data_IF_934478967270
#
_entry.id   IF_934478967270
#
_cell.length_a   1.000
_cell.length_b   1.000
_cell.length_c   1.000
_cell.angle_alpha   90.00
_cell.angle_beta   90.00
_cell.angle_gamma   90.00
#
_symmetry.space_group_name_H-M   'P 1'
#
loop_
_entity.id
_entity.type
_entity.pdbx_description
1 polymer ?
#
# COMPACT_ATOMS: atom_id res chain seq x y z
N UNK A 1 -25.43 0.83 21.51
CA UNK A 1 -26.21 0.02 21.02
C UNK A 1 -25.71 -1.21 20.28
N UNK A 2 -26.27 -2.50 19.95
CA UNK A 2 -25.99 -3.56 19.45
C UNK A 2 -25.58 -3.40 18.27
N UNK A 3 -24.35 -3.97 17.65
CA UNK A 3 -23.45 -3.99 16.92
C UNK A 3 -24.00 -4.75 16.05
N UNK A 4 -25.17 -5.13 15.34
CA UNK A 4 -26.15 -6.03 14.43
C UNK A 4 -24.91 -6.20 13.16
N UNK A 5 -24.11 -7.38 13.25
CA UNK A 5 -23.00 -8.10 12.89
C UNK A 5 -23.97 -8.52 11.53
N UNK A 6 -23.62 -7.92 10.67
CA UNK A 6 -24.14 -8.15 9.40
C UNK A 6 -23.91 -9.36 8.86
N UNK A 7 -24.30 -10.39 8.36
CA UNK A 7 -23.93 -11.34 7.88
C UNK A 7 -23.18 -11.72 7.28
N UNK A 8 -21.92 -12.73 6.99
CA UNK A 8 -20.96 -12.79 6.29
C UNK A 8 -21.48 -14.31 5.65
N UNK A 9 -21.42 -14.90 4.47
CA UNK A 9 -21.34 -16.34 3.71
C UNK A 9 -20.97 -16.85 4.40
N UNK A 10 -20.69 -18.20 5.65
CA UNK A 10 -20.16 -18.31 5.97
C UNK A 10 -19.04 -19.75 5.77
N UNK A 11 -19.71 -20.39 4.90
CA UNK A 11 -19.33 -21.68 4.00
C UNK A 11 -18.61 -21.24 2.71
N UNK A 12 -18.05 -20.12 2.38
CA UNK A 12 -17.64 -20.31 1.52
C UNK A 12 -16.51 -18.57 1.50
N UNK A 13 -15.42 -18.41 1.11
CA UNK A 13 -14.44 -17.09 0.35
C UNK A 13 -15.05 -16.51 -0.42
N UNK A 14 -15.41 -17.52 -1.40
CA UNK A 14 -15.83 -17.12 -2.92
C UNK A 14 -16.81 -16.00 -2.97
N UNK A 15 -17.88 -15.62 -1.97
CA UNK A 15 -18.82 -14.87 -1.81
C UNK A 15 -18.70 -13.73 -1.28
N UNK A 16 -18.35 -12.03 -1.25
CA UNK A 16 -18.02 -11.45 -0.85
C UNK A 16 -19.64 -9.94 -0.69
N UNK A 17 -20.25 -9.84 0.45
CA UNK A 17 -21.26 -9.32 0.22
C UNK A 17 -20.27 -7.81 -0.09
N UNK A 18 -21.58 -7.35 -0.98
CA UNK A 18 -21.30 -5.44 -1.09
C UNK A 18 -21.73 -4.46 -0.53
N UNK A 19 -21.88 -4.79 1.14
CA UNK A 19 -22.30 -4.34 2.26
C UNK A 19 -20.83 -3.92 2.79
N UNK A 20 -19.84 -4.55 2.83
CA UNK A 20 -18.40 -4.26 3.41
C UNK A 20 -17.82 -3.50 2.77
N UNK A 21 -18.06 -2.78 1.29
CA UNK A 21 -17.80 -1.37 1.07
C UNK A 21 -18.22 -0.21 1.41
N UNK A 22 -19.45 -0.18 2.01
CA UNK A 22 -20.16 0.62 2.05
C UNK A 22 -20.56 1.06 3.68
N UNK A 23 -20.50 -0.06 4.57
CA UNK A 23 -20.50 -0.01 6.09
C UNK A 23 -20.29 0.86 6.37
N UNK A 24 -20.13 2.46 7.27
CA UNK A 24 -19.36 2.77 8.29
C UNK A 24 -19.12 2.41 9.29
N UNK A 25 -19.80 1.57 9.76
CA UNK A 25 -19.68 0.80 11.30
C UNK A 25 -18.23 -0.36 10.80
N UNK A 26 -18.59 -0.81 10.15
CA UNK A 26 -17.58 -1.74 9.12
C UNK A 26 -16.40 -1.27 9.08
N UNK A 27 -16.24 0.11 8.44
CA UNK A 27 -15.17 0.54 8.27
C UNK A 27 -14.58 0.94 9.82
N UNK A 28 -15.30 2.03 10.25
CA UNK A 28 -14.59 2.19 11.30
C UNK A 28 -14.19 1.04 12.67
N UNK A 29 -14.62 -0.43 11.82
CA UNK A 29 -13.99 -1.20 13.01
C UNK A 29 -12.64 -1.97 12.49
N UNK A 30 -12.23 -1.33 10.86
CA UNK A 30 -11.17 -1.91 10.30
C UNK A 30 -10.44 -0.67 10.64
N UNK A 31 -10.38 0.31 11.04
CA UNK A 31 -9.59 1.07 11.35
C UNK A 31 -8.33 0.72 12.82
N UNK A 32 -9.99 0.19 13.06
CA UNK A 32 -9.44 -0.24 14.68
C UNK A 32 -8.65 -1.50 14.73
N UNK A 33 -9.05 -2.46 13.95
CA UNK A 33 -8.84 -3.67 14.03
C UNK A 33 -7.82 -4.21 13.19
N UNK A 34 -7.42 -3.41 12.10
CA UNK A 34 -6.74 -4.14 10.67
C UNK A 34 -5.63 -2.99 11.02
N UNK A 35 -6.02 -1.84 10.92
CA UNK A 35 -4.42 -0.91 10.86
C UNK A 35 -4.18 -0.30 12.12
N UNK A 36 -5.09 -0.32 13.28
CA UNK A 36 -4.47 0.18 14.66
C UNK A 36 -3.92 -1.19 15.64
N UNK A 37 -4.17 -2.46 14.57
CA UNK A 37 -4.70 -4.08 15.11
C UNK A 37 -2.96 -4.06 14.88
N UNK A 38 -3.08 -5.97 14.85
CA UNK A 38 -1.36 -6.32 15.00
C UNK A 38 -1.09 -6.59 13.64
N UNK A 39 -1.12 -5.40 12.91
CA UNK A 39 -0.42 -5.50 11.50
C UNK A 39 0.47 -4.67 11.21
N UNK A 40 1.12 -4.61 10.52
CA UNK A 40 2.56 -3.68 10.01
C UNK A 40 2.10 -2.87 8.98
N UNK A 41 1.53 -1.57 9.12
CA UNK A 41 1.54 -0.69 8.08
C UNK A 41 2.51 0.41 7.65
N UNK A 42 3.07 0.15 6.00
CA UNK A 42 4.35 0.62 5.81
C UNK A 42 4.07 2.42 5.67
N UNK A 43 4.80 2.57 6.23
CA UNK A 43 4.94 4.06 6.37
C UNK A 43 5.93 5.25 5.12
N UNK A 44 7.11 4.84 5.32
CA UNK A 44 7.75 5.43 4.44
C UNK A 44 8.99 4.40 4.05
N UNK A 45 10.20 5.07 2.76
CA UNK A 45 11.40 4.60 2.68
C UNK A 45 12.64 4.99 3.47
N UNK A 46 13.01 4.45 4.49
CA UNK A 46 14.13 4.51 4.92
C UNK A 46 15.12 5.86 4.50
N UNK A 47 15.07 5.84 3.10
CA UNK A 47 15.87 7.01 2.32
C UNK A 47 15.07 8.63 2.54
N UNK A 48 14.12 7.94 3.34
CA UNK A 48 13.05 8.84 3.16
C UNK A 48 13.43 10.12 5.01
N UNK A 49 14.27 9.24 5.57
CA UNK A 49 14.86 9.60 6.73
C UNK A 49 16.17 9.60 7.03
N UNK A 50 17.24 9.55 6.13
CA UNK A 50 18.39 8.93 6.18
C UNK A 50 19.17 9.40 7.48
N UNK A 51 19.22 11.31 7.29
CA UNK A 51 19.98 11.81 8.42
C UNK A 51 19.16 11.94 9.63
N UNK A 52 19.32 12.15 10.98
CA UNK A 52 18.76 12.20 11.98
C UNK A 52 18.17 13.33 11.86
N UNK A 53 17.00 13.69 12.69
CA UNK A 53 15.92 14.94 12.37
C UNK A 53 15.28 14.90 11.14
N UNK A 54 15.51 14.12 10.03
CA UNK A 54 14.88 14.12 8.92
C UNK A 54 13.74 13.48 9.25
N UNK A 55 12.44 13.76 9.17
CA UNK A 55 11.19 13.28 8.98
C UNK A 55 10.33 13.14 7.98
N UNK A 56 9.47 12.20 7.96
CA UNK A 56 8.31 12.51 6.88
C UNK A 56 6.93 12.35 7.88
N UNK A 57 6.02 12.52 7.06
CA UNK A 57 4.32 12.72 8.12
C UNK A 57 3.91 11.76 6.87
N UNK A 58 3.48 10.59 7.09
CA UNK A 58 1.85 10.04 6.78
C UNK A 58 1.03 9.27 7.38
N UNK A 59 0.06 8.06 7.12
CA UNK A 59 -0.95 8.09 8.08
C UNK A 59 -0.62 6.05 8.28
N UNK A 60 -1.43 5.90 9.22
CA UNK A 60 -1.91 4.37 9.48
C UNK A 60 -3.33 4.52 9.50
N UNK A 61 -3.79 3.90 8.98
CA UNK A 61 -5.24 4.19 8.68
C UNK A 61 -5.75 5.49 8.15
N UNK A 62 -6.17 6.46 9.02
CA UNK A 62 -6.80 7.41 8.97
C UNK A 62 -5.76 8.27 9.95
N UNK A 63 -5.48 7.68 10.71
CA UNK A 63 -4.52 8.73 12.12
C UNK A 63 -3.30 9.06 11.30
N UNK A 64 -2.84 10.52 11.65
CA UNK A 64 -1.60 11.19 10.89
C UNK A 64 -0.22 11.03 12.18
N UNK A 65 0.84 10.10 11.44
CA UNK A 65 1.77 9.46 11.81
C UNK A 65 3.20 10.70 11.79
N UNK A 66 4.33 10.89 12.51
CA UNK A 66 5.60 11.50 11.67
C UNK A 66 6.36 9.95 12.17
N UNK A 67 7.26 9.87 11.42
CA UNK A 67 8.43 9.29 11.13
C UNK A 67 9.22 9.59 11.53
N UNK A 68 10.16 9.78 11.75
CA UNK A 68 11.69 10.35 12.00
C UNK A 68 13.15 9.68 12.43
N UNK A 69 13.92 9.75 11.87
CA UNK A 69 15.43 9.53 12.20
C UNK A 69 15.56 9.73 13.66
N UNK A 70 15.82 9.40 14.97
CA UNK A 70 16.33 9.46 15.97
C UNK A 70 18.24 9.90 15.76
N UNK A 71 18.39 10.72 17.26
CA UNK A 71 19.71 11.04 17.45
C UNK A 71 20.88 9.88 17.60
N UNK A 72 19.90 8.39 18.05
CA UNK A 72 20.27 6.89 18.22
C UNK A 72 20.66 6.29 17.02
N UNK A 73 20.62 7.31 15.84
CA UNK A 73 20.20 6.44 14.34
C UNK A 73 18.66 5.34 14.33
N UNK A 74 18.02 5.25 15.39
CA UNK A 74 16.67 4.22 14.97
C UNK A 74 15.89 5.32 14.39
N UNK A 75 15.05 4.56 13.60
CA UNK A 75 13.82 5.15 13.19
C UNK A 75 12.61 5.26 14.51
N UNK A 76 11.80 6.66 14.57
CA UNK A 76 10.74 6.13 15.37
C UNK A 76 9.74 6.94 14.76
N UNK A 77 8.23 6.35 15.16
CA UNK A 77 7.03 6.61 14.64
C UNK A 77 5.88 7.30 15.72
N UNK A 78 5.32 8.22 15.55
CA UNK A 78 4.07 8.48 16.31
C UNK A 78 3.11 9.31 16.29
N UNK A 79 2.02 9.24 16.79
CA UNK A 79 0.92 10.49 16.19
C UNK A 79 1.50 11.62 15.98
N UNK A 80 0.61 12.27 14.80
CA UNK A 80 1.41 13.73 14.61
C UNK A 80 -0.33 14.05 15.20
N UNK A 81 -0.25 14.22 16.15
CA UNK A 81 -1.18 15.20 17.15
C UNK A 81 -0.66 15.68 18.70
N UNK A 82 -0.66 16.60 18.89
CA UNK A 82 -0.54 17.66 20.04
C UNK A 82 -1.48 17.07 21.08
N UNK A 83 -0.62 16.58 22.27
CA UNK A 83 -1.13 16.12 23.51
C UNK A 83 -2.66 17.16 24.24
N UNK A 84 -1.82 18.56 24.11
CA UNK A 84 -2.89 19.40 24.52
C UNK A 84 -4.30 19.67 23.97
N UNK A 85 -4.20 20.05 22.79
CA UNK A 85 -5.60 19.95 21.91
C UNK A 85 -5.81 19.71 20.55
N UNK A 86 -4.94 18.74 20.19
CA UNK A 86 -5.38 17.96 18.65
C UNK A 86 -4.31 18.11 17.95
N UNK A 87 -3.93 19.50 17.88
CA UNK A 87 -3.24 20.25 16.52
C UNK A 87 -2.22 19.17 15.59
N UNK A 88 -2.03 19.07 14.58
CA UNK A 88 -1.35 18.26 13.75
C UNK A 88 0.46 19.19 14.76
N UNK A 89 1.41 18.08 15.09
CA UNK A 89 2.89 18.55 15.10
C UNK A 89 3.85 19.02 14.27
N UNK A 90 3.55 18.37 13.08
CA UNK A 90 4.43 18.25 11.70
C UNK A 90 3.01 18.68 11.00
N UNK A 91 3.46 20.02 9.90
CA UNK A 91 2.58 20.59 8.95
C UNK A 91 2.97 19.60 7.44
N UNK A 92 4.81 20.11 7.58
CA UNK A 92 4.93 19.38 6.37
C UNK A 92 5.03 18.27 5.96
N UNK A 93 4.77 17.80 4.42
CA UNK A 93 5.35 16.45 4.57
C UNK A 93 6.46 15.68 4.62
N UNK A 94 7.18 16.60 4.46
CA UNK A 94 8.55 16.26 5.31
C UNK A 94 9.97 17.04 5.00
N UNK A 95 10.87 16.98 6.10
CA UNK A 95 11.99 18.06 6.49
C UNK A 95 12.69 17.64 7.75
N UNK A 96 13.49 18.50 8.02
CA UNK A 96 14.28 18.23 9.43
C UNK A 96 14.08 18.76 10.47
N UNK A 97 14.23 18.06 11.48
CA UNK A 97 14.51 19.20 13.08
C UNK A 97 15.45 18.89 13.63
N UNK A 98 16.35 19.81 13.82
CA UNK A 98 17.42 19.55 14.79
C UNK A 98 17.24 18.57 16.28
N UNK A 99 16.40 18.52 17.21
CA UNK A 99 15.93 18.20 18.71
C UNK A 99 14.85 17.49 18.69
N UNK A 100 13.80 18.71 18.26
CA UNK A 100 12.23 18.38 18.87
C UNK A 100 11.47 18.97 17.59
N UNK A 101 9.98 18.82 17.73
CA UNK A 101 8.93 19.26 16.72
C UNK A 101 8.55 19.99 17.87
N UNK A 102 7.41 21.45 17.72
CA UNK A 102 6.89 22.30 18.38
C UNK A 102 5.89 22.67 17.79
N UNK A 103 4.93 22.00 18.32
CA UNK A 103 3.26 22.69 17.85
C UNK A 103 3.24 24.11 17.52
N UNK A 104 2.61 24.44 16.54
CA UNK A 104 2.53 25.61 16.10
C UNK A 104 1.80 26.70 17.13
N UNK A 105 0.34 25.69 17.96
CA UNK A 105 -0.60 26.27 18.28
C UNK A 105 -0.55 27.22 19.36
N UNK A 106 0.60 25.84 20.73
CA UNK A 106 0.81 27.17 21.86
C UNK A 106 2.35 26.34 22.59
N UNK A 107 3.35 25.92 21.18
CA UNK A 107 4.43 25.90 21.46
C UNK A 107 4.94 24.37 22.51
N UNK A 108 4.02 23.33 22.83
CA UNK A 108 4.21 22.60 23.23
C UNK A 108 5.90 21.94 22.57
N UNK A 109 6.33 20.85 22.65
CA UNK A 109 7.40 20.84 22.41
C UNK A 109 7.66 18.95 22.46
N UNK A 110 8.17 18.44 21.21
CA UNK A 110 8.21 16.55 21.56
C UNK A 110 9.59 16.64 20.76
N UNK A 111 10.37 16.02 21.35
CA UNK A 111 11.57 14.90 21.09
C UNK A 111 11.33 14.24 19.95
N UNK A 112 12.41 13.70 19.58
CA UNK A 112 12.42 12.45 18.10
C UNK A 112 11.98 11.46 18.15
N UNK A 113 11.12 11.54 19.39
CA UNK A 113 11.03 10.27 20.36
C UNK A 113 9.03 10.10 20.37
N UNK A 114 8.66 11.40 20.29
CA UNK A 114 7.48 11.83 20.58
C UNK A 114 7.24 12.08 22.23
N UNK A 115 8.16 12.31 22.82
CA UNK A 115 8.52 12.50 24.80
C UNK A 115 7.48 14.02 24.41
N UNK A 116 6.51 14.64 25.05
CA UNK A 116 6.60 16.11 25.39
C UNK A 116 7.73 16.06 26.67
N UNK A 117 8.46 17.39 25.80
CA UNK A 117 9.75 17.97 26.86
C UNK A 117 9.47 19.27 27.52
N UNK A 118 8.77 20.16 26.65
CA UNK A 118 8.75 21.40 27.39
C UNK A 118 7.16 22.25 26.71
N UNK A 119 6.53 23.04 27.81
CA UNK A 119 5.24 23.18 27.26
C UNK A 119 5.62 25.23 27.77
N UNK A 120 5.80 25.74 26.67
CA UNK A 120 5.28 27.46 27.09
C UNK A 120 4.45 27.70 27.89
N UNK A 121 5.76 28.56 29.03
CA UNK A 121 4.89 29.08 30.03
C UNK A 121 4.51 28.29 31.36
N UNK A 122 5.26 27.19 31.46
CA UNK A 122 5.09 26.05 32.01
C UNK A 122 4.94 26.38 33.72
N UNK A 123 5.63 27.39 34.07
CA UNK A 123 5.93 28.16 35.10
C UNK A 123 4.74 29.57 35.72
N UNK A 124 3.93 29.56 34.65
CA UNK A 124 3.62 30.78 34.48
C UNK A 124 4.04 32.07 34.15
N UNK A 125 3.57 32.91 34.14
CA UNK A 125 4.25 34.60 33.59
C UNK A 125 4.19 35.27 34.88
N UNK A 126 4.61 36.01 35.16
CA UNK A 126 4.75 36.96 36.52
C UNK A 126 4.52 36.49 38.20
N UNK A 127 4.66 35.41 37.94
CA UNK A 127 4.32 34.19 39.09
C UNK A 127 2.81 33.58 39.36
N UNK A 128 1.92 33.66 37.98
CA UNK A 128 0.80 33.81 38.20
C UNK A 128 0.11 32.70 36.76
N UNK A 129 -0.42 32.00 37.17
CA UNK A 129 -1.05 30.56 36.25
C UNK A 129 0.04 29.96 35.76
N UNK A 130 0.32 29.08 34.99
CA UNK A 130 1.25 28.20 34.56
C UNK A 130 0.26 26.47 34.78
N UNK A 131 1.61 25.51 34.56
CA UNK A 131 0.64 24.18 34.93
C UNK A 131 0.73 23.69 36.09
N UNK A 132 -0.15 23.11 36.70
CA UNK A 132 -0.32 22.66 38.43
C UNK A 132 0.89 22.01 38.69
N UNK A 133 1.40 21.97 39.68
CA UNK A 133 2.58 21.07 40.34
C UNK A 133 2.62 20.22 40.15
N UNK A 134 1.71 19.21 39.92
CA UNK A 134 1.63 17.43 39.73
C UNK A 134 1.37 17.18 38.57
N UNK A 135 1.53 18.24 37.50
CA UNK A 135 1.74 17.94 35.94
C UNK A 135 2.95 17.03 35.62
N UNK A 136 2.41 15.59 35.29
CA UNK A 136 3.70 15.10 34.43
C UNK A 136 3.92 15.29 33.11
N UNK A 137 4.92 15.45 32.52
CA UNK A 137 4.93 15.85 31.39
C UNK A 137 5.17 14.25 30.06
N UNK A 138 5.29 13.25 31.00
CA UNK A 138 5.49 11.61 30.95
C UNK A 138 4.15 11.02 30.45
N UNK A 139 2.94 11.47 31.33
CA UNK A 139 1.99 11.53 31.09
C UNK A 139 0.94 11.58 29.82
N UNK A 140 1.44 12.72 29.08
CA UNK A 140 1.11 13.63 28.03
C UNK A 140 1.82 13.66 26.72
N UNK A 141 2.01 12.33 26.08
CA UNK A 141 2.71 12.24 24.65
C UNK A 141 1.50 11.58 23.63
N UNK A 142 1.84 11.93 22.29
CA UNK A 142 1.60 11.36 21.45
C UNK A 142 1.69 9.71 21.38
N UNK A 143 0.55 9.43 20.98
CA UNK A 143 0.78 7.70 21.15
C UNK A 143 1.97 7.40 20.33
N UNK A 144 2.91 6.13 20.64
CA UNK A 144 4.01 5.56 19.70
C UNK A 144 3.52 4.51 19.03
N UNK A 145 4.40 4.33 18.26
CA UNK A 145 4.16 3.01 17.23
C UNK A 145 5.81 2.42 17.01
N UNK A 146 5.52 1.27 17.07
CA UNK A 146 6.56 -0.01 17.36
C UNK A 146 7.04 -0.07 16.06
N UNK A 147 8.62 0.51 15.39
CA UNK A 147 8.84 0.45 14.15
C UNK A 147 9.84 -0.43 13.77
N UNK A 148 9.65 -0.99 12.40
CA UNK A 148 10.99 -1.82 11.85
C UNK A 148 11.15 -1.39 10.48
N UNK A 149 12.76 -1.58 10.17
CA UNK A 149 13.04 -1.83 9.15
C UNK A 149 13.59 -3.31 8.14
N UNK A 150 12.81 -3.00 6.75
CA UNK A 150 13.43 -4.42 5.92
C UNK A 150 13.34 -3.84 4.55
N UNK A 151 14.65 -4.11 4.07
CA UNK A 151 15.13 -3.84 2.68
C UNK A 151 14.78 -2.53 2.13
N UNK A 152 15.37 -1.58 3.49
CA UNK A 152 14.71 -0.23 3.38
C UNK A 152 13.21 0.55 3.10
N UNK A 153 12.72 -0.60 3.25
CA UNK A 153 11.39 -0.47 3.73
C UNK A 153 10.62 0.05 5.15
N UNK A 154 10.58 1.25 6.25
CA UNK A 154 9.75 1.28 6.78
C UNK A 154 8.77 0.78 7.37
N UNK A 155 8.29 0.59 8.17
CA UNK A 155 6.95 -1.01 9.02
C UNK A 155 6.65 0.26 10.21
N UNK A 156 5.59 0.34 10.69
CA UNK A 156 5.11 0.83 12.08
C UNK A 156 3.73 -0.01 12.49
N UNK A 157 3.47 -0.16 13.57
CA UNK A 157 2.37 -1.16 14.07
C UNK A 157 2.06 -0.36 15.67
N UNK A 158 1.20 -0.18 16.14
CA UNK A 158 0.08 0.00 17.34
C UNK A 158 0.17 -1.22 18.34
N UNK A 159 -0.19 -2.32 17.68
CA UNK A 159 -0.51 -3.33 18.71
C UNK A 159 1.17 -4.37 19.08
N UNK A 160 0.87 -3.97 20.77
CA UNK A 160 2.60 -4.69 20.84
C UNK A 160 2.64 -6.12 20.58
N UNK A 161 1.56 -7.14 19.94
CA UNK A 161 1.77 -8.36 19.79
C UNK A 161 1.86 -8.66 18.24
N UNK A 162 1.86 -7.69 17.38
CA UNK A 162 2.07 -7.83 16.13
C UNK A 162 3.70 -8.86 16.40
N UNK A 163 4.00 -10.05 15.69
CA UNK A 163 4.79 -10.21 15.50
C UNK A 163 5.87 -9.56 14.30
N UNK A 164 7.57 -10.04 14.78
CA UNK A 164 8.18 -9.83 13.84
C UNK A 164 8.04 -9.85 12.19
N UNK A 165 9.14 -8.88 11.37
CA UNK A 165 8.21 -8.23 9.88
C UNK A 165 8.34 -9.92 9.50
N UNK A 166 9.59 -10.33 9.10
CA UNK A 166 9.69 -11.71 8.31
C UNK A 166 8.82 -12.78 8.78
N UNK A 167 8.90 -13.13 10.13
CA UNK A 167 7.60 -13.77 10.26
C UNK A 167 6.23 -13.40 9.71
N UNK A 168 5.91 -12.21 10.15
CA UNK A 168 4.38 -11.62 9.27
C UNK A 168 4.01 -11.73 7.85
N UNK A 169 5.37 -11.69 7.12
CA UNK A 169 5.63 -11.73 5.43
C UNK A 169 5.37 -13.18 5.76
N UNK A 170 6.60 -14.52 5.83
CA UNK A 170 6.57 -15.18 5.51
C UNK A 170 8.03 -15.65 4.37
N UNK A 171 8.48 -16.98 4.56
CA UNK A 171 9.59 -17.05 3.41
C UNK A 171 9.46 -16.44 2.44
N UNK A 172 8.49 -17.06 1.66
CA UNK A 172 8.11 -16.86 0.25
C UNK A 172 8.01 -15.29 -0.12
N UNK A 173 7.47 -14.55 0.14
CA UNK A 173 6.67 -13.38 0.42
C UNK A 173 8.13 -12.29 0.92
N UNK A 174 8.92 -12.46 1.58
CA UNK A 174 10.10 -12.33 2.21
C UNK A 174 11.29 -12.62 0.69
N UNK A 175 11.33 -13.18 0.20
CA UNK A 175 12.16 -13.61 -1.15
C UNK A 175 11.97 -12.45 -2.24
N UNK A 176 10.68 -12.32 -2.36
CA UNK A 176 10.03 -11.52 -3.51
C UNK A 176 10.56 -9.95 -2.74
N UNK A 177 9.62 -9.93 -1.80
CA UNK A 177 10.54 -8.39 -1.57
C UNK A 177 12.27 -8.09 -1.52
N UNK A 178 12.88 -8.94 -1.23
CA UNK A 178 14.47 -8.99 -1.45
C UNK A 178 14.70 -8.63 -2.54
N UNK A 179 14.01 -9.58 -3.83
CA UNK A 179 14.25 -9.68 -5.17
C UNK A 179 14.04 -8.15 -5.82
N UNK A 180 12.74 -7.24 -4.97
CA UNK A 180 12.99 -5.67 -5.91
C UNK A 180 13.64 -4.91 -4.89
N UNK A 181 13.54 -4.91 -3.63
CA UNK A 181 14.18 -3.98 -2.80
C UNK A 181 15.67 -4.81 -2.14
N UNK A 182 16.22 -5.20 -2.49
CA UNK A 182 17.83 -5.90 -2.33
C UNK A 182 18.68 -5.13 -2.88
N UNK A 183 18.76 -3.75 -2.96
CA UNK A 183 19.65 -3.00 -3.27
C UNK A 183 18.90 -1.97 -2.90
N UNK A 184 20.34 -0.80 -2.36
CA UNK A 184 20.12 0.57 -2.14
C UNK A 184 18.95 1.03 -3.05
N UNK A 185 17.96 1.75 -2.74
CA UNK A 185 16.84 2.73 -3.83
C UNK A 185 16.89 4.76 -3.77
N UNK A 186 16.81 5.03 -4.73
CA UNK A 186 16.78 6.21 -5.09
C UNK A 186 14.91 6.30 -5.38
N UNK A 187 14.70 7.49 -5.18
CA UNK A 187 13.37 8.42 -5.45
C UNK A 187 13.55 8.79 -6.91
N UNK A 188 12.77 8.83 -7.79
CA UNK A 188 12.34 9.05 -9.07
C UNK A 188 11.29 10.28 -8.72
N UNK A 189 10.50 10.26 -8.45
CA UNK A 189 9.32 10.67 -8.29
C UNK A 189 8.39 10.17 -7.40
N UNK A 190 7.21 11.28 -7.08
CA UNK A 190 5.98 10.67 -6.19
C UNK A 190 5.09 11.75 -6.54
N UNK A 191 3.42 10.50 -6.41
CA UNK A 191 2.55 11.12 -6.97
C UNK A 191 1.65 10.37 -6.16
N UNK A 192 0.22 11.41 -5.98
CA UNK A 192 -0.48 10.89 -5.37
C UNK A 192 -2.04 10.89 -6.48
N UNK A 193 -2.87 9.80 -5.96
CA UNK A 193 -3.72 9.64 -6.56
C UNK A 193 -5.39 9.38 -5.58
N UNK A 194 -5.83 10.10 -6.00
CA UNK A 194 -7.45 10.13 -5.35
C UNK A 194 -8.45 9.43 -5.98
N UNK A 195 -8.72 8.52 -5.24
CA UNK A 195 -9.45 7.38 -6.12
C UNK A 195 -11.01 7.06 -5.12
N UNK A 196 -12.27 7.17 -6.01
CA UNK A 196 -13.58 7.41 -5.61
C UNK A 196 -14.01 5.86 -5.09
N UNK A 197 -13.38 5.23 -4.33
CA UNK A 197 -13.47 3.96 -4.03
C UNK A 197 -13.01 3.79 -2.63
N UNK A 198 -13.50 2.76 -1.98
CA UNK A 198 -13.37 1.85 -0.95
C UNK A 198 -12.09 1.37 -1.06
N UNK A 199 -10.99 1.63 0.45
CA UNK A 199 -9.61 0.90 0.26
C UNK A 199 -9.31 -0.53 -0.27
N UNK A 200 -10.51 -1.45 -0.11
CA UNK A 200 -10.37 -2.56 -0.34
C UNK A 200 -10.89 -3.33 -1.38
N UNK A 201 -11.70 -2.45 -2.35
CA UNK A 201 -11.65 -2.34 -3.64
C UNK A 201 -10.32 -2.52 -4.45
N UNK A 202 -9.31 -1.19 -4.25
CA UNK A 202 -8.06 -1.20 -4.70
C UNK A 202 -7.71 -2.49 -4.36
N UNK A 203 -7.45 -2.66 -3.06
CA UNK A 203 -6.72 -4.00 -2.60
C UNK A 203 -6.74 -5.17 -3.11
N UNK A 204 -8.40 -5.07 -3.41
CA UNK A 204 -8.83 -6.47 -4.31
C UNK A 204 -8.25 -6.57 -6.11
N UNK A 205 -7.80 -4.98 -6.49
CA UNK A 205 -7.82 -5.05 -7.99
C UNK A 205 -6.02 -5.26 -7.86
N UNK A 206 -4.98 -5.41 -7.44
CA UNK A 206 -3.97 -4.97 -6.86
C UNK A 206 -3.89 -6.32 -7.03
N UNK A 207 -4.76 -7.59 -6.31
CA UNK A 207 -3.86 -8.96 -6.29
C UNK A 207 -4.84 -9.58 -7.35
N UNK A 208 -5.92 -9.45 -8.05
CA UNK A 208 -6.57 -9.70 -9.12
C UNK A 208 -5.74 -10.11 -10.31
N UNK A 209 -5.12 -11.11 -10.51
CA UNK A 209 -4.52 -11.31 -11.77
C UNK A 209 -5.47 -11.34 -12.95
N UNK A 210 -6.68 -11.73 -13.15
CA UNK A 210 -7.79 -11.92 -13.83
C UNK A 210 -8.10 -10.97 -14.91
N UNK A 211 -7.95 -9.92 -14.24
CA UNK A 211 -8.48 -8.48 -14.71
C UNK A 211 -7.55 -7.81 -15.68
N UNK A 212 -5.88 -7.94 -15.61
CA UNK A 212 -5.10 -7.58 -15.63
C UNK A 212 -4.73 -7.01 -17.41
N UNK A 213 -4.78 -8.35 -18.14
CA UNK A 213 -4.72 -8.46 -19.32
C UNK A 213 -5.95 -8.22 -20.28
N UNK A 214 -7.06 -7.81 -19.67
CA UNK A 214 -8.48 -7.94 -20.55
C UNK A 214 -9.32 -6.97 -20.14
N UNK A 215 -8.53 -6.18 -19.23
CA UNK A 215 -9.14 -4.35 -18.48
C UNK A 215 -8.19 -3.66 -19.40
N UNK A 216 -6.69 -4.13 -19.17
CA UNK A 216 -5.23 -2.64 -19.99
C UNK A 216 -5.21 -3.27 -20.80
N UNK A 217 -5.64 -2.43 -21.88
CA UNK A 217 -5.66 -2.37 -23.92
C UNK A 217 -3.57 -2.57 -24.04
N UNK A 218 -3.22 -2.01 -23.15
CA UNK A 218 -1.89 -1.55 -23.67
C UNK A 218 -1.24 -3.09 -23.54
N UNK A 219 -1.47 -3.79 -22.27
CA UNK A 219 -0.87 -4.97 -21.73
C UNK A 219 -1.18 -5.97 -22.44
N UNK A 220 -2.15 -6.37 -22.55
CA UNK A 220 -2.63 -7.05 -23.84
C UNK A 220 -2.29 -6.78 -25.01
N UNK A 221 -2.39 -5.85 -26.13
CA UNK A 221 -2.17 -5.46 -27.06
C UNK A 221 -0.41 -5.54 -27.41
N UNK A 222 0.44 -5.14 -25.97
CA UNK A 222 1.98 -5.22 -26.38
C UNK A 222 2.60 -6.47 -25.58
N UNK A 223 1.62 -7.66 -24.96
CA UNK A 223 2.02 -8.61 -24.23
C UNK A 223 3.16 -8.05 -23.39
N UNK A 224 2.70 -7.69 -22.69
CA UNK A 224 3.42 -6.94 -21.22
C UNK A 224 3.04 -7.76 -20.00
N UNK A 225 1.85 -8.31 -20.42
CA UNK A 225 0.91 -9.34 -19.23
C UNK A 225 0.20 -10.18 -20.51
N UNK A 226 -0.45 -11.80 -20.03
CA UNK A 226 -1.58 -11.72 -20.55
C UNK A 226 -2.02 -13.28 -19.54
N UNK A 227 -3.10 -13.51 -19.97
CA UNK A 227 -3.37 -14.64 -19.22
C UNK A 227 -2.70 -16.02 -19.45
N UNK A 228 -2.31 -16.09 -21.16
CA UNK A 228 -1.79 -17.08 -21.90
C UNK A 228 -0.63 -17.30 -21.45
N UNK A 229 0.24 -16.01 -21.05
CA UNK A 229 1.55 -16.02 -20.07
C UNK A 229 1.96 -16.95 -19.47
N UNK A 230 3.24 -17.50 -19.15
CA UNK A 230 3.73 -18.44 -17.72
C UNK A 230 3.85 -17.44 -16.64
N UNK A 231 3.48 -17.71 -15.32
CA UNK A 231 3.64 -16.90 -14.24
C UNK A 231 2.79 -17.21 -13.30
N UNK A 232 2.19 -16.94 -12.20
CA UNK A 232 1.52 -17.57 -11.47
C UNK A 232 0.94 -16.32 -10.31
N UNK A 233 -0.02 -17.02 -8.99
CA UNK A 233 0.04 -16.53 -8.08
C UNK A 233 0.93 -16.79 -6.63
N UNK A 234 1.49 -16.37 -6.18
CA UNK A 234 1.44 -16.71 -4.83
C UNK A 234 0.88 -16.39 -3.42
N UNK A 235 0.30 -16.51 -2.49
CA UNK A 235 -0.26 -16.55 -1.63
C UNK A 235 0.20 -16.98 0.01
N UNK A 236 0.42 -16.28 0.70
CA UNK A 236 1.01 -16.18 2.02
C UNK A 236 -0.27 -17.42 2.85
N UNK A 237 0.35 -18.34 3.79
CA UNK A 237 -0.63 -19.27 4.02
C UNK A 237 -1.92 -18.49 4.65
N UNK A 238 -1.77 -17.44 5.16
CA UNK A 238 -3.24 -16.80 6.25
C UNK A 238 -3.48 -16.28 5.31
N UNK A 239 -3.30 -15.66 3.78
CA UNK A 239 -4.01 -15.02 2.57
C UNK A 239 -3.87 -13.66 2.55
N UNK A 240 -2.97 -12.82 3.60
CA UNK A 240 -2.95 -11.43 3.51
C UNK A 240 -2.17 -10.94 2.89
N UNK A 241 -1.03 -11.90 2.10
CA UNK A 241 0.39 -11.66 1.44
C UNK A 241 0.05 -12.02 0.26
N UNK A 242 0.47 -11.47 -0.93
CA UNK A 242 0.54 -12.22 -2.25
C UNK A 242 1.46 -11.52 -3.14
N UNK A 243 1.93 -12.26 -4.28
CA UNK A 243 2.73 -11.70 -5.33
C UNK A 243 2.15 -12.50 -6.80
N UNK A 244 1.74 -11.59 -7.75
CA UNK A 244 1.67 -12.16 -9.05
C UNK A 244 2.61 -12.11 -9.64
N UNK A 245 3.08 -12.51 -10.57
CA UNK A 245 4.19 -12.58 -11.56
C UNK A 245 3.94 -13.11 -13.22
N UNK A 246 4.69 -12.48 -14.02
CA UNK A 246 4.48 -12.49 -15.45
C UNK A 246 5.86 -13.04 -16.04
N UNK A 247 6.16 -14.22 -16.76
CA UNK A 247 7.36 -14.50 -17.25
C UNK A 247 7.41 -14.24 -18.36
N UNK A 248 8.39 -13.47 -19.07
CA UNK A 248 8.81 -12.75 -20.50
C UNK A 248 8.42 -14.26 -21.26
N UNK A 249 8.05 -14.31 -22.31
CA UNK A 249 8.29 -15.41 -23.50
C UNK A 249 8.50 -14.48 -24.80
N UNK A 250 8.89 -15.35 -25.62
CA UNK A 250 9.60 -15.00 -26.85
C UNK A 250 8.07 -15.27 -27.78
N UNK A 251 7.50 -14.12 -28.65
CA UNK A 251 6.43 -14.47 -29.49
C UNK A 251 6.40 -15.32 -29.93
N UNK A 252 5.29 -16.42 -29.72
CA UNK A 252 4.13 -17.25 -30.36
C UNK A 252 3.46 -17.25 -30.26
N UNK A 253 2.63 -18.14 -30.66
CA UNK A 253 1.51 -19.01 -31.11
C UNK A 253 -0.09 -18.69 -30.25
N UNK A 254 0.40 -18.24 -29.26
CA UNK A 254 -1.22 -18.11 -27.78
C UNK A 254 -1.46 -16.89 -28.33
N UNK A 255 -1.44 -15.98 -29.28
CA UNK A 255 -2.11 -14.40 -29.37
C UNK A 255 -3.72 -15.21 -29.85
N UNK A 256 -4.11 -15.76 -30.73
CA UNK A 256 -5.24 -16.44 -31.21
C UNK A 256 -6.53 -16.49 -30.35
N UNK A 257 -6.08 -17.06 -28.84
CA UNK A 257 -7.59 -17.10 -27.91
C UNK A 257 -7.84 -15.87 -27.25
N UNK A 258 -7.24 -15.21 -27.35
CA UNK A 258 -7.63 -13.39 -27.04
C UNK A 258 -8.19 -13.15 -28.39
N UNK A 259 -8.12 -13.27 -29.52
CA UNK A 259 -8.80 -12.56 -30.87
C UNK A 259 -10.08 -13.79 -30.74
N UNK A 260 -10.41 -15.32 -30.63
CA UNK A 260 -11.16 -15.72 -30.35
C UNK A 260 -12.18 -15.33 -29.11
N UNK A 261 -11.70 -15.09 -28.21
CA UNK A 261 -12.64 -14.75 -27.29
C UNK A 261 -13.42 -13.17 -26.96
N UNK A 262 -12.85 -12.53 -28.06
CA UNK A 262 -13.54 -11.23 -28.78
C UNK A 262 -12.99 -9.83 -27.93
N UNK A 263 -11.75 -10.30 -27.11
CA UNK A 263 -11.33 -9.56 -25.86
C UNK A 263 -10.66 -8.22 -26.20
N UNK A 264 -11.48 -6.96 -25.66
CA UNK A 264 -11.53 -5.65 -25.79
C UNK A 264 -9.75 -5.28 -25.87
N UNK A 265 -9.07 -5.78 -25.16
CA UNK A 265 -7.63 -4.96 -24.65
C UNK A 265 -6.53 -5.74 -25.95
N UNK A 266 -7.10 -6.19 -26.99
CA UNK A 266 -6.27 -7.07 -27.98
C UNK A 266 -6.31 -5.90 -29.47
N UNK A 267 -5.82 -5.09 -29.58
CA UNK A 267 -6.00 -3.84 -30.60
C UNK A 267 -5.66 -3.93 -31.79
N UNK A 268 -5.88 -4.30 -32.99
CA UNK A 268 -4.65 -4.60 -33.89
C UNK A 268 -4.69 -3.44 -34.46
N UNK A 269 -3.51 -3.35 -35.44
CA UNK A 269 -2.87 -2.19 -35.86
C UNK A 269 -2.37 -0.94 -34.86
N UNK A 270 -2.95 -1.12 -33.69
CA UNK A 270 -2.28 -0.11 -32.23
C UNK A 270 -0.59 -0.14 -32.48
N UNK A 271 -0.37 0.67 -32.65
CA UNK A 271 1.33 0.77 -32.27
C UNK A 271 1.55 2.57 -31.74
N UNK A 272 2.89 2.25 -30.71
CA UNK A 272 3.37 3.17 -30.25
C UNK A 272 4.25 4.61 -31.07
N UNK A 273 3.74 5.32 -30.78
CA UNK A 273 4.50 6.44 -31.52
C UNK A 273 6.29 6.58 -31.20
N UNK A 274 6.40 6.06 -29.78
CA UNK A 274 7.94 5.88 -28.96
C UNK A 274 8.11 4.35 -28.71
N UNK A 275 8.65 3.15 -29.81
CA UNK A 275 8.62 2.60 -29.11
C UNK A 275 9.47 1.85 -28.10
N UNK A 276 10.28 2.93 -27.35
CA UNK A 276 11.35 2.64 -26.85
C UNK A 276 10.17 2.50 -24.87
N UNK A 277 9.16 3.43 -25.20
CA UNK A 277 8.22 2.63 -23.86
C UNK A 277 8.20 1.20 -23.66
N UNK A 278 8.57 0.12 -24.95
CA UNK A 278 8.29 -1.35 -24.74
C UNK A 278 10.02 -1.80 -24.46
N UNK A 279 11.12 -0.84 -24.41
CA UNK A 279 12.20 -1.07 -24.44
C UNK A 279 12.62 -1.91 -23.19
N UNK A 280 12.73 -3.01 -22.65
CA UNK A 280 13.08 -3.34 -21.00
C UNK A 280 14.34 -4.40 -21.58
N UNK A 281 14.84 -4.45 -19.92
CA UNK A 281 16.04 -5.92 -19.85
C UNK A 281 15.84 -6.34 -18.83
N UNK A 282 16.14 -8.22 -18.57
CA UNK A 282 16.08 -8.75 -17.47
C UNK A 282 17.14 -8.24 -16.88
N UNK A 283 16.84 -7.04 -15.66
CA UNK A 283 17.72 -6.56 -14.91
C UNK A 283 17.90 -7.20 -13.03
N UNK A 284 17.05 -8.67 -13.18
CA UNK A 284 17.00 -9.70 -12.02
C UNK A 284 17.31 -10.77 -12.46
N UNK A 285 17.38 -11.78 -13.47
CA UNK A 285 18.24 -12.77 -14.39
C UNK A 285 17.31 -13.28 -14.11
N UNK A 286 16.28 -13.37 -14.58
CA UNK A 286 14.93 -14.32 -13.80
C UNK A 286 13.46 -14.43 -14.87
N UNK A 287 13.38 -13.51 -16.06
CA UNK A 287 12.61 -13.36 -16.58
C UNK A 287 11.52 -12.81 -16.50
N UNK A 288 11.05 -12.79 -15.24
CA UNK A 288 10.14 -11.88 -14.60
C UNK A 288 9.89 -10.38 -15.20
N UNK A 289 8.82 -10.16 -16.20
CA UNK A 289 8.80 -8.87 -16.46
C UNK A 289 7.70 -8.15 -15.77
N UNK A 290 6.92 -8.64 -14.93
CA UNK A 290 5.85 -8.34 -14.14
C UNK A 290 5.74 -9.41 -12.88
N UNK A 291 5.80 -8.06 -11.87
CA UNK A 291 5.49 -8.58 -10.68
C UNK A 291 5.33 -7.37 -9.97
N UNK A 292 3.30 -7.93 -9.30
CA UNK A 292 2.61 -6.97 -8.16
C UNK A 292 3.04 -7.75 -6.84
N UNK A 293 3.42 -7.06 -5.79
CA UNK A 293 3.56 -7.89 -4.31
C UNK A 293 2.67 -6.92 -3.64
N UNK A 294 1.93 -7.39 -2.47
CA UNK A 294 1.33 -6.78 -1.60
C UNK A 294 1.67 -7.35 -0.12
N UNK A 295 1.82 -5.98 0.58
CA UNK A 295 1.35 -6.45 1.99
C UNK A 295 0.78 -6.03 2.45
N UNK A 296 -0.01 -7.00 3.36
CA UNK A 296 -1.74 -6.20 4.16
C UNK A 296 -0.90 -5.58 5.13
N UNK A 297 -1.77 -4.18 5.53
CA UNK A 297 -3.22 -3.66 5.44
C UNK A 297 -2.68 -2.88 4.05
N UNK A 298 -1.28 -2.68 4.02
CA UNK A 298 -1.56 -0.86 2.83
C UNK A 298 -0.17 -0.61 2.01
N UNK A 299 0.58 -2.12 1.51
CA UNK A 299 1.91 -2.20 0.77
C UNK A 299 1.62 -2.64 -0.67
N UNK A 300 2.05 -2.05 -1.40
CA UNK A 300 2.33 -2.44 -2.59
C UNK A 300 3.42 -2.04 -3.13
N UNK A 301 4.29 -3.50 -3.48
CA UNK A 301 5.24 -3.39 -4.33
C UNK A 301 5.14 -3.67 -5.71
N UNK A 302 5.59 -2.69 -7.09
CA UNK A 302 5.19 -3.03 -8.60
C UNK A 302 6.68 -3.12 -9.32
N UNK A 303 6.50 -4.03 -10.05
CA UNK A 303 8.31 -4.24 -11.00
C UNK A 303 6.83 -4.66 -12.39
N UNK A 304 7.14 -3.57 -13.02
CA UNK A 304 6.45 -3.71 -14.59
C UNK A 304 7.87 -3.37 -15.47
N UNK A 305 8.17 -4.20 -16.14
CA UNK A 305 9.43 -4.28 -17.03
C UNK A 305 10.68 -3.63 -16.03
N UNK A 306 11.04 -2.46 -16.06
CA UNK A 306 11.67 -1.92 -15.58
C UNK A 306 11.89 -0.93 -14.33
N UNK A 307 10.22 -0.32 -14.74
CA UNK A 307 9.22 0.51 -13.78
C UNK A 307 9.19 -0.02 -12.52
N UNK A 308 9.81 0.56 -11.32
CA UNK A 308 9.43 0.25 -10.10
C UNK A 308 8.73 0.63 -9.49
N UNK A 309 8.12 0.92 -8.35
CA UNK A 309 7.54 1.33 -7.94
C UNK A 309 6.61 0.83 -6.13
N UNK A 310 6.82 1.94 -5.16
CA UNK A 310 6.08 1.28 -3.78
C UNK A 310 4.92 2.20 -3.90
N UNK A 311 4.17 1.42 -3.63
CA UNK A 311 2.58 2.66 -3.37
C UNK A 311 2.11 2.63 -1.62
N UNK A 312 1.52 3.10 -1.03
CA UNK A 312 1.01 3.17 0.03
C UNK A 312 -0.66 3.47 -0.01
N UNK A 313 -1.47 2.73 0.11
CA UNK A 313 -3.12 2.49 0.62
C UNK A 313 -3.58 3.40 1.51
N UNK A 314 -4.27 4.25 1.21
CA UNK A 314 -4.91 5.34 2.41
C UNK A 314 -6.42 5.08 2.53
N UNK A 315 -6.93 4.71 3.07
CA UNK A 315 -8.13 4.48 3.37
C UNK A 315 -8.27 6.24 3.91
N UNK A 316 -9.69 6.68 3.23
CA UNK A 316 -9.88 8.62 3.46
C UNK A 316 -11.65 8.49 3.59
N UNK A 317 -12.61 7.41 4.45
CA UNK A 317 -13.28 7.32 4.48
C UNK A 317 -14.09 6.27 3.60
N UNK A 318 -15.22 5.76 3.71
CA UNK A 318 -16.05 4.78 3.33
C UNK A 318 -15.84 4.36 1.68
N UNK A 319 -15.99 5.88 1.15
CA UNK A 319 -16.04 5.96 -0.36
C UNK A 319 -14.72 6.74 -1.31
N UNK A 320 -13.41 6.86 0.15
CA UNK A 320 -12.65 7.75 -0.85
C UNK A 320 -11.25 6.23 -0.62
N UNK A 321 -10.39 6.82 -1.12
CA UNK A 321 -8.82 6.81 -0.41
C UNK A 321 -7.88 7.44 -1.66
N UNK A 322 -6.52 7.90 -1.21
CA UNK A 322 -5.44 7.93 -1.75
C UNK A 322 -4.59 6.56 -2.27
N UNK A 323 -4.10 7.16 -2.82
CA UNK A 323 -2.80 6.25 -3.46
C UNK A 323 -1.42 6.97 -3.90
N UNK A 324 -0.98 6.45 -2.99
CA UNK A 324 0.58 6.88 -2.50
C UNK A 324 1.72 6.52 -3.73
N UNK A 325 2.06 6.90 -4.84
CA UNK A 325 3.30 6.53 -5.72
C UNK A 325 4.37 6.70 -5.40
N UNK A 326 5.15 6.10 -5.13
CA UNK A 326 6.72 6.61 -5.12
C UNK A 326 7.60 5.71 -6.33
N UNK A 327 7.93 6.05 -6.88
CA UNK A 327 8.85 5.23 -8.43
C UNK A 327 10.24 5.67 -7.64
N UNK A 328 11.48 4.56 -8.06
CA UNK A 328 12.03 4.25 -7.13
C UNK A 328 13.30 4.01 -8.08
N UNK A 329 14.50 4.21 -8.20
CA UNK A 329 15.19 3.29 -9.14
C UNK A 329 16.64 3.08 -8.12
N UNK A 330 17.14 1.87 -8.72
CA UNK A 330 18.57 1.83 -7.45
C UNK A 330 19.65 3.11 -7.63
N UNK A 331 20.67 2.88 -6.88
CA UNK A 331 21.32 4.28 -6.41
C UNK A 331 22.75 3.63 -8.11
N UNK A 332 22.89 2.56 -8.05
CA UNK A 332 23.78 2.55 -9.08
C UNK A 332 23.18 1.95 -10.50
N UNK A 333 21.84 2.69 -11.08
CA UNK A 333 21.28 2.86 -11.83
C UNK A 333 21.76 3.77 -12.91
N UNK A 334 22.63 3.14 -13.98
CA UNK A 334 23.21 4.35 -14.81
C UNK A 334 22.26 5.26 -15.78
N UNK A 335 22.81 6.25 -16.25
CA UNK A 335 21.52 7.25 -16.97
C UNK A 335 20.68 6.52 -18.16
N UNK A 336 21.40 5.40 -18.46
CA UNK A 336 19.94 4.60 -19.79
C UNK A 336 18.81 4.00 -19.24
N UNK A 337 19.63 3.51 -17.67
CA UNK A 337 18.21 2.39 -16.85
C UNK A 337 17.67 3.84 -16.36
N UNK A 338 18.14 4.72 -15.26
CA UNK A 338 17.15 5.53 -14.79
C UNK A 338 16.43 6.44 -16.34
N UNK A 339 16.88 6.75 -17.34
CA UNK A 339 15.51 6.92 -18.25
C UNK A 339 14.57 6.30 -18.78
N UNK A 340 15.09 4.99 -18.92
CA UNK A 340 14.05 3.34 -19.24
C UNK A 340 13.03 3.49 -17.96
N UNK A 341 13.76 3.88 -16.82
CA UNK A 341 12.37 3.59 -15.86
C UNK A 341 11.49 4.67 -15.47
N UNK A 342 12.26 5.87 -15.73
CA UNK A 342 10.99 7.47 -16.20
C UNK A 342 10.30 7.12 -17.54
N UNK A 343 10.38 6.57 -18.49
CA UNK A 343 9.71 6.23 -19.98
C UNK A 343 8.55 5.73 -19.56
N UNK A 344 9.21 4.79 -18.34
CA UNK A 344 7.73 3.09 -18.71
C UNK A 344 6.88 3.76 -17.50
N UNK A 345 7.39 4.59 -16.28
CA UNK A 345 6.43 5.31 -15.04
C UNK A 345 5.35 5.97 -15.42
N UNK A 346 5.83 6.40 -16.80
CA UNK A 346 4.66 7.34 -17.18
C UNK A 346 3.20 6.58 -18.04
N UNK A 347 4.13 5.29 -17.90
CA UNK A 347 2.74 4.31 -18.85
C UNK A 347 1.82 3.93 -17.55
N UNK A 348 2.59 3.12 -16.56
CA UNK A 348 2.09 2.35 -16.11
C UNK A 348 0.85 3.21 -14.47
N UNK A 349 1.59 4.45 -14.41
CA UNK A 349 1.19 5.51 -13.18
C UNK A 349 0.01 5.82 -13.12
N UNK A 350 -0.02 7.00 -11.83
CA UNK A 350 -1.58 7.37 -12.21
C UNK A 350 -1.85 8.36 -13.37
N UNK A 351 -0.75 8.92 -14.31
CA UNK A 351 -1.05 9.86 -15.32
C UNK A 351 -0.95 8.76 -16.48
N UNK A 352 -0.56 7.41 -15.94
CA UNK A 352 -0.83 6.56 -17.24
C UNK A 352 -1.88 5.81 -17.61
N UNK A 353 -1.74 4.84 -18.72
CA UNK A 353 -3.56 4.37 -18.91
C UNK A 353 -3.42 3.10 -18.08
N UNK A 354 -2.56 2.61 -17.03
CA UNK A 354 -3.02 1.29 -16.49
C UNK A 354 -3.95 1.97 -15.34
N UNK A 355 -3.19 2.55 -14.42
CA UNK A 355 -3.49 3.07 -13.11
C UNK A 355 -4.74 3.95 -13.12
N UNK A 356 -4.84 4.78 -14.50
CA UNK A 356 -6.24 5.46 -14.62
C UNK A 356 -7.24 4.67 -15.34
N UNK A 357 -7.63 3.40 -15.79
CA UNK A 357 -8.12 2.34 -15.96
C UNK A 357 -8.44 1.62 -14.34
N UNK A 358 -7.62 0.92 -13.77
CA UNK A 358 -7.86 0.71 -12.26
C UNK A 358 -8.90 1.75 -11.86
N UNK A 359 -8.36 2.93 -11.41
CA UNK A 359 -9.20 3.79 -10.70
C UNK A 359 -10.48 3.76 -10.77
N UNK A 360 -10.40 3.71 -11.91
CA UNK A 360 -12.26 4.37 -13.00
C UNK A 360 -12.98 3.16 -12.69
N UNK A 361 -12.24 1.66 -13.28
CA UNK A 361 -12.96 0.75 -12.77
C UNK A 361 -13.55 0.37 -11.31
N UNK A 362 -12.39 0.31 -10.01
CA UNK A 362 -12.77 0.83 -8.31
C UNK A 362 -14.53 1.99 -8.30
N UNK A 363 -13.76 2.82 -9.11
CA UNK A 363 -15.71 3.74 -8.84
C UNK A 363 -16.41 3.32 -9.67
N UNK A 364 -16.64 2.44 -10.56
CA UNK A 364 -17.79 1.69 -11.25
C UNK A 364 -18.35 0.59 -10.03
N UNK A 365 -17.27 -0.44 -9.98
CA UNK A 365 -17.57 -1.49 -8.59
C UNK A 365 -18.42 -0.67 -7.50
N UNK A 366 -18.08 0.75 -6.89
CA UNK A 366 -18.39 1.33 -5.80
C UNK A 366 -19.72 1.34 -5.87
N UNK A 367 -19.90 2.27 -7.19
CA UNK A 367 -21.28 2.63 -7.35
C UNK A 367 -22.42 1.92 -8.08
N UNK A 368 -21.79 0.78 -8.47
CA UNK A 368 -22.55 -0.45 -8.60
C UNK A 368 -23.06 -0.92 -7.23
N UNK A 369 -21.66 -1.64 -6.68
CA UNK A 369 -22.55 -2.56 -5.35
C UNK A 369 -23.29 -1.11 -4.51
N UNK A 370 -23.48 0.28 -4.55
CA UNK A 370 -24.06 0.98 -3.55
C UNK A 370 -25.36 0.45 -3.38
N UNK A 371 -26.10 0.23 -4.52
CA UNK A 371 -27.45 -0.08 -4.55
C UNK A 371 -28.24 -2.03 -4.55
N UNK A 372 -26.88 -2.36 -3.55
CA UNK A 372 -26.71 -4.15 -3.86
C UNK A 372 -26.02 -4.53 -2.20
N UNK A 373 -26.76 -3.70 -1.13
CA UNK A 373 -25.84 -3.98 -0.21
C UNK A 373 -26.56 -5.38 0.53
N UNK A 374 -27.63 -5.86 0.20
CA UNK A 374 -27.77 -7.18 0.63
C UNK A 374 -26.80 -8.46 -0.43
N UNK A 375 -26.66 -8.12 -1.49
CA UNK A 375 -25.95 -8.93 -2.91
C UNK A 375 -24.82 -9.35 -2.16
N UNK A 376 -24.21 -10.48 -3.10
CA UNK A 376 -22.82 -10.66 -2.91
C UNK A 376 -21.79 -10.78 -4.47
N UNK A 377 -20.62 -10.42 -4.34
CA UNK A 377 -19.89 -10.75 -5.56
C UNK A 377 -19.25 -12.29 -5.54
N UNK A 378 -19.26 -12.54 -6.74
CA UNK A 378 -18.76 -14.10 -7.29
C UNK A 378 -17.39 -13.69 -7.31
N UNK A 379 -16.43 -14.67 -6.95
CA UNK A 379 -15.23 -14.57 -6.66
C UNK A 379 -14.58 -16.27 -7.19
N UNK A 380 -14.43 -16.66 -8.43
CA UNK A 380 -14.97 -18.25 -8.06
C UNK A 380 -13.67 -18.37 -9.43
N UNK A 381 -12.78 -17.21 -10.11
CA UNK A 381 -12.15 -17.81 -10.78
C UNK A 381 -10.62 -18.77 -10.34
N UNK A 382 -10.72 -19.83 -11.24
CA UNK A 382 -9.77 -20.76 -10.49
C UNK A 382 -9.89 -21.62 -8.76
N UNK A 383 -11.25 -21.76 -9.16
CA UNK A 383 -11.75 -22.67 -7.92
C UNK A 383 -12.35 -21.94 -6.75
N UNK A 384 -12.08 -22.50 -5.25
CA UNK A 384 -12.26 -21.71 -3.88
C UNK A 384 -11.44 -21.36 -3.19
N UNK A 385 -10.36 -22.03 -3.76
CA UNK A 385 -9.62 -22.37 -2.80
C UNK A 385 -8.63 -20.91 -2.38
N UNK A 386 -7.21 -20.72 -1.60
CA UNK A 386 -6.96 -19.93 -1.10
C UNK A 386 -5.17 -20.19 -1.59
N UNK A 387 -4.72 -21.24 -1.96
CA UNK A 387 -3.57 -21.65 -2.38
C UNK A 387 -2.66 -21.07 -3.66
N UNK A 388 -1.49 -20.74 -3.29
CA UNK A 388 -0.82 -20.35 -4.64
C UNK A 388 -1.13 -21.36 -5.94
N UNK A 389 -0.89 -20.28 -7.38
CA UNK A 389 -1.31 -21.28 -8.29
C UNK A 389 -0.07 -20.44 -9.64
N UNK A 390 0.03 -22.05 -10.28
CA UNK A 390 1.41 -21.56 -11.53
C UNK A 390 0.45 -21.38 -12.83
N UNK A 391 -0.77 -20.38 -12.89
CA UNK A 391 -1.78 -19.87 -13.29
C UNK A 391 -2.16 -18.60 -13.16
N UNK A 392 -2.65 -17.94 -14.02
CA UNK A 392 -2.89 -16.02 -13.34
C UNK A 392 -4.62 -16.03 -14.50
N UNK A 393 -5.17 -16.91 -14.61
CA UNK A 393 -7.07 -17.52 -14.91
C UNK A 393 -7.00 -17.85 -13.23
N UNK A 394 -6.85 -16.95 -11.98
CA UNK A 394 -7.39 -17.42 -10.74
C UNK A 394 -7.35 -15.85 -10.33
N UNK A 395 -8.74 -16.30 -9.13
CA UNK A 395 -8.70 -15.12 -8.02
C UNK A 395 -8.42 -16.04 -6.60
N UNK A 396 -7.83 -16.89 -6.73
CA UNK A 396 -6.93 -17.50 -5.27
C UNK A 396 -6.53 -16.01 -4.58
N UNK A 397 -6.21 -15.20 -5.15
CA UNK A 397 -5.28 -13.92 -4.04
C UNK A 397 -5.99 -13.12 -3.67
N UNK A 398 -7.31 -12.43 -3.93
CA UNK A 398 -8.40 -12.17 -3.92
C UNK A 398 -9.37 -12.91 -2.82
N UNK A 399 -9.46 -14.26 -2.67
CA UNK A 399 -9.97 -15.13 -1.53
C UNK A 399 -9.03 -14.82 -0.43
N UNK A 400 -8.10 -14.95 -1.12
CA UNK A 400 -6.94 -15.18 0.22
C UNK A 400 -6.98 -13.78 1.16
N UNK A 401 -7.07 -12.51 0.64
CA UNK A 401 -7.29 -11.33 1.23
C UNK A 401 -8.57 -11.36 1.58
N UNK A 402 -9.55 -12.25 1.78
CA UNK A 402 -10.98 -11.98 1.97
C UNK A 402 -11.00 -12.82 3.35
N UNK A 403 -10.15 -13.85 3.33
CA UNK A 403 -9.75 -14.60 4.86
C UNK A 403 -9.02 -14.18 5.87
N UNK A 404 -8.02 -12.96 5.57
CA UNK A 404 -7.32 -12.52 6.10
C UNK A 404 -7.96 -11.44 6.69
N UNK A 405 -8.79 -10.87 6.11
CA UNK A 405 -9.80 -9.95 6.18
C UNK A 405 -10.73 -10.33 7.33
N UNK A 406 -11.62 -11.57 6.84
CA UNK A 406 -12.65 -11.68 8.22
C UNK A 406 -11.67 -12.25 9.44
N UNK A 407 -10.97 -13.03 9.44
CA UNK A 407 -9.71 -13.00 10.79
C UNK A 407 -9.34 -11.73 11.54
N UNK A 408 -9.25 -10.70 10.78
CA UNK A 408 -8.62 -9.82 11.46
C UNK A 408 -10.32 -9.08 12.11
N UNK A 409 -10.88 -9.15 11.08
CA UNK A 409 -12.52 -8.44 11.44
C UNK A 409 -13.38 -9.26 12.58
N UNK A 410 -13.09 -10.54 12.42
CA UNK A 410 -13.70 -11.63 13.39
C UNK A 410 -15.23 -12.21 12.84
N UNK A 411 -15.10 -12.66 11.52
CA UNK A 411 -16.10 -12.88 10.86
C UNK A 411 -16.20 -14.55 10.68
#
# INVERSE_FOLDING_TARGET
MSETTRAWPADTLARVPFWVYQDEANYHAELRRIFEGPTWSYVCLESDVAKPGEFRTTFVGEMPVIVVRGQDGGVHAFENRCAHRGALIALDDAGSVKNAFRCVYHAWSYDLRGNLIGIAFEKGSNGRGGMPADFCKADHGPRKLRTTTLCGLVFATLAPDTPPIEEYLGAEILGRVRRVMGKPVQVLGRFTQGLPNNWKLYFENVKDTYHASLLHAFFGTFRITRLTQGGGVLVSPDGAHHVSYTIGVPEDARSAAYREQGIRSELDGFRLADARLLDSVDEFNDRIQLQILTVFPNLVIQQVQNSLAVRQILPKGVEAMELHWTYIGFADDDAEMRQRRLRQANLVGPAGYVSMEDGCVGGFVQRGAAAASDEVSVVNMGGEGTESMDTRATEASVRGFWKAYRRYMGH
#
